data_IF_329120827776
#
_entry.id   IF_329120827776
#
_cell.length_a   1.000
_cell.length_b   1.000
_cell.length_c   1.000
_cell.angle_alpha   90.00
_cell.angle_beta   90.00
_cell.angle_gamma   90.00
#
_symmetry.space_group_name_H-M   'P 1'
#
loop_
_entity.id
_entity.type
_entity.pdbx_description
1 polymer ?
#
# COMPACT_ATOMS: atom_id res chain seq x y z
N UNK A 1 -4.83 -15.20 13.83
CA UNK A 1 -4.85 -14.29 15.37
C UNK A 1 -4.04 -13.30 14.59
N UNK A 2 -5.07 -11.87 14.58
CA UNK A 2 -4.59 -10.63 13.51
C UNK A 2 -3.33 -10.50 14.58
N UNK A 3 -1.77 -10.74 14.32
CA UNK A 3 -0.77 -9.84 15.08
C UNK A 3 -0.86 -7.83 15.12
N UNK A 4 -1.41 -7.36 15.77
CA UNK A 4 -0.99 -6.03 16.40
C UNK A 4 -1.87 -4.89 15.41
N UNK A 5 -2.88 -4.34 15.71
CA UNK A 5 -3.80 -2.75 14.59
C UNK A 5 -3.30 -1.72 15.95
N UNK A 6 -2.23 -1.30 14.68
CA UNK A 6 -2.15 -0.20 15.73
C UNK A 6 -2.78 1.51 15.50
N UNK A 7 -3.67 2.22 15.98
CA UNK A 7 -4.17 2.77 15.52
C UNK A 7 -4.34 4.49 16.44
N UNK A 8 -4.40 5.25 15.38
CA UNK A 8 -3.86 6.39 15.22
C UNK A 8 -5.10 7.59 15.95
N UNK A 9 -5.79 7.31 17.74
CA UNK A 9 -7.19 7.84 17.67
C UNK A 9 -7.09 9.20 18.06
N UNK A 10 -5.69 9.71 17.97
CA UNK A 10 -5.24 11.30 18.83
C UNK A 10 -5.33 12.18 17.52
N UNK A 11 -4.47 11.60 16.61
CA UNK A 11 -3.48 12.49 15.24
C UNK A 11 -2.76 11.36 14.94
N UNK A 12 -2.87 11.42 13.34
CA UNK A 12 -2.05 10.30 12.33
C UNK A 12 -0.65 10.80 12.35
N UNK A 13 0.22 9.61 12.23
CA UNK A 13 1.49 9.65 12.45
C UNK A 13 2.33 10.51 11.59
N UNK A 14 1.85 10.80 10.28
CA UNK A 14 2.63 11.78 9.25
C UNK A 14 1.86 13.13 9.39
N UNK A 15 2.57 13.59 8.51
CA UNK A 15 1.97 15.40 8.19
C UNK A 15 1.32 15.98 7.44
N UNK A 16 0.09 16.12 7.06
CA UNK A 16 -0.41 16.79 6.00
C UNK A 16 -0.30 18.29 5.81
N UNK A 17 0.65 18.39 4.72
CA UNK A 17 1.89 19.30 4.72
C UNK A 17 1.62 20.10 2.97
N UNK A 18 0.77 19.54 2.22
CA UNK A 18 0.69 19.84 0.88
C UNK A 18 -0.23 20.93 0.93
N UNK A 19 -1.15 21.27 -0.29
CA UNK A 19 -2.34 21.90 -1.14
C UNK A 19 -3.13 21.21 -1.36
N UNK A 20 -4.24 21.29 -0.95
CA UNK A 20 -5.45 20.09 -1.07
C UNK A 20 -6.32 20.74 -2.37
N UNK A 21 -6.77 20.45 -3.21
CA UNK A 21 -7.97 20.70 -3.86
C UNK A 21 -8.82 20.11 -3.93
N UNK A 22 -10.19 21.27 -3.21
CA UNK A 22 -11.50 20.83 -2.56
C UNK A 22 -11.44 19.73 -1.58
N UNK A 23 -10.37 20.12 -0.49
CA UNK A 23 -10.31 19.20 0.17
C UNK A 23 -10.08 17.80 0.40
N UNK A 24 -9.63 17.15 -0.96
CA UNK A 24 -8.86 16.03 -1.02
C UNK A 24 -7.26 15.68 -1.10
N UNK A 25 -7.24 14.57 -0.57
CA UNK A 25 -5.37 14.49 0.29
C UNK A 25 -5.17 13.98 -0.90
N UNK A 26 -3.67 13.59 -1.23
CA UNK A 26 -2.67 13.15 -2.02
C UNK A 26 -2.44 11.73 -1.65
N UNK A 27 -2.95 10.51 -2.49
CA UNK A 27 -2.57 9.34 -1.84
C UNK A 27 -1.03 9.25 -2.15
N UNK A 28 -0.72 9.26 -2.87
CA UNK A 28 1.01 9.61 -2.90
C UNK A 28 2.11 10.12 -1.75
N UNK A 29 1.03 11.37 -1.56
CA UNK A 29 1.95 11.87 -0.33
C UNK A 29 1.32 10.88 0.82
N UNK A 30 0.45 11.05 1.23
CA UNK A 30 0.28 9.97 2.26
C UNK A 30 1.07 8.55 2.36
N UNK A 31 1.12 8.05 1.19
CA UNK A 31 1.86 6.48 1.42
C UNK A 31 3.02 6.78 1.09
N UNK A 32 3.79 7.88 0.95
CA UNK A 32 5.12 8.17 1.38
C UNK A 32 5.35 8.45 2.82
N UNK A 33 4.72 9.43 3.09
CA UNK A 33 4.62 9.76 4.48
C UNK A 33 4.63 8.55 5.48
N UNK A 34 3.56 7.69 5.28
CA UNK A 34 3.66 6.41 6.32
C UNK A 34 4.57 5.41 5.65
N UNK A 35 5.11 5.27 5.13
CA UNK A 35 6.35 4.55 4.67
C UNK A 35 7.43 5.27 5.61
N UNK A 36 7.61 6.15 5.43
CA UNK A 36 9.06 7.34 5.99
C UNK A 36 8.67 6.94 7.66
N UNK A 37 7.49 7.13 7.90
CA UNK A 37 6.84 6.66 9.61
C UNK A 37 7.20 5.52 10.21
N UNK A 38 6.90 4.45 9.07
CA UNK A 38 7.42 2.81 9.06
C UNK A 38 8.47 2.73 9.43
N UNK A 39 9.35 3.78 8.63
CA UNK A 39 11.05 3.33 8.36
C UNK A 39 11.56 3.67 10.00
N UNK A 40 11.22 4.74 10.30
CA UNK A 40 11.29 5.47 11.57
C UNK A 40 11.28 4.71 12.75
N UNK A 41 10.09 3.88 12.27
CA UNK A 41 9.88 2.81 13.90
C UNK A 41 9.72 1.32 13.61
N UNK A 42 10.10 1.15 12.58
CA UNK A 42 10.43 -0.24 12.36
C UNK A 42 11.15 -1.34 13.52
N UNK A 43 11.69 -0.79 14.29
CA UNK A 43 12.75 -1.59 15.38
C UNK A 43 11.23 -1.37 16.42
N UNK A 44 10.45 -0.56 16.75
CA UNK A 44 9.33 -0.80 18.23
C UNK A 44 7.86 -1.08 17.24
N UNK A 45 7.92 -1.42 16.15
CA UNK A 45 6.71 -2.02 15.65
C UNK A 45 6.97 -3.81 15.55
N UNK A 46 6.10 -4.22 15.52
CA UNK A 46 5.89 -5.61 15.52
C UNK A 46 6.37 -6.38 14.22
N UNK A 47 7.10 -7.22 14.21
CA UNK A 47 7.82 -7.69 13.01
C UNK A 47 6.83 -8.18 11.88
N UNK A 48 6.94 -7.66 10.79
CA UNK A 48 5.67 -7.80 9.75
C UNK A 48 6.37 -7.66 8.76
N UNK A 49 5.27 -8.17 7.69
CA UNK A 49 5.83 -8.13 6.17
C UNK A 49 5.00 -7.22 5.61
N UNK A 50 3.99 -6.94 5.38
CA UNK A 50 3.08 -5.60 5.06
C UNK A 50 2.62 -5.13 6.06
N UNK A 51 2.43 -3.20 5.58
CA UNK A 51 1.31 -2.83 6.49
C UNK A 51 0.31 -1.90 5.71
N UNK A 52 -0.76 -1.86 6.37
CA UNK A 52 -2.21 -0.99 5.50
C UNK A 52 -2.28 0.08 6.37
N UNK A 53 -2.88 0.88 5.65
CA UNK A 53 -3.39 2.10 6.40
C UNK A 53 -4.82 2.37 6.19
N UNK A 54 -5.37 2.23 7.18
CA UNK A 54 -6.89 2.06 7.10
C UNK A 54 -7.31 3.96 7.15
N UNK A 55 -7.67 4.80 5.69
CA UNK A 55 -7.60 6.36 6.03
C UNK A 55 -8.95 6.35 5.88
N UNK A 56 -9.43 7.77 6.69
CA UNK A 56 -10.67 8.36 7.04
C UNK A 56 -11.18 9.65 6.11
N UNK A 57 -9.31 10.01 5.71
CA UNK A 57 -9.82 11.00 4.35
C UNK A 57 -10.28 10.76 3.18
N UNK A 58 -10.63 11.65 2.64
CA UNK A 58 -10.78 11.68 1.08
C UNK A 58 -10.10 11.97 -0.16
N UNK A 59 -9.36 11.04 -0.74
CA UNK A 59 -8.37 11.08 -1.95
C UNK A 59 -8.89 11.62 -3.17
N UNK A 60 -7.74 12.29 -3.56
CA UNK A 60 -7.62 13.28 -4.41
C UNK A 60 -7.91 12.66 -6.06
N UNK A 61 -8.62 12.84 -7.05
CA UNK A 61 -8.63 12.82 -8.35
C UNK A 61 -9.60 10.94 -8.16
N UNK A 62 -10.50 10.89 -7.73
CA UNK A 62 -11.47 9.72 -7.71
C UNK A 62 -10.38 8.34 -7.16
N UNK A 63 -9.06 8.45 -6.04
CA UNK A 63 -8.86 7.55 -5.40
C UNK A 63 -8.89 6.94 -4.94
N UNK A 64 -9.23 5.27 -4.29
CA UNK A 64 -9.54 4.95 -3.13
C UNK A 64 -8.65 4.46 -2.73
N UNK A 65 -8.07 3.82 -3.27
CA UNK A 65 -6.45 2.92 -2.37
C UNK A 65 -5.22 3.32 -3.64
N UNK A 66 -4.56 2.90 -2.70
CA UNK A 66 -3.37 3.16 -3.16
C UNK A 66 -1.92 1.95 -2.66
N UNK A 67 -1.43 1.71 -3.79
CA UNK A 67 -0.47 0.47 -3.62
C UNK A 67 1.04 0.58 -4.69
N UNK A 68 2.35 0.42 -4.04
CA UNK A 68 3.31 0.12 -4.65
C UNK A 68 3.19 -1.21 -5.65
N UNK A 69 3.15 -1.27 -6.82
CA UNK A 69 3.04 -3.06 -7.10
C UNK A 69 4.87 -3.10 -7.12
N UNK A 70 4.84 -4.37 -7.31
CA UNK A 70 5.90 -4.77 -7.32
C UNK A 70 6.58 -4.73 -9.16
N UNK A 71 6.87 -4.13 -9.60
CA UNK A 71 6.94 -3.99 -10.91
C UNK A 71 8.95 -4.44 -11.00
N UNK A 72 9.68 -4.37 -9.95
CA UNK A 72 10.86 -4.76 -9.56
C UNK A 72 11.96 -4.73 -8.56
N UNK A 73 12.77 -5.37 -8.51
CA UNK A 73 13.63 -5.73 -7.62
C UNK A 73 13.96 -4.06 -6.37
N UNK A 74 13.42 -2.66 -6.88
CA UNK A 74 13.64 -1.72 -6.07
C UNK A 74 12.41 -0.58 -6.20
N UNK A 75 11.27 -1.91 -6.59
CA UNK A 75 9.89 -1.09 -6.32
C UNK A 75 9.08 -2.16 -5.17
N UNK A 76 9.71 -2.76 -4.48
CA UNK A 76 8.84 -3.75 -3.73
C UNK A 76 7.89 -3.60 -2.57
N UNK A 77 7.01 -3.89 -2.29
CA UNK A 77 5.72 -4.23 -1.57
C UNK A 77 5.45 -4.96 -0.58
N UNK A 78 5.97 -6.20 -0.84
CA UNK A 78 6.48 -7.05 -0.39
C UNK A 78 7.74 -7.80 -0.31
N UNK A 79 8.39 -8.01 0.29
CA UNK A 79 9.67 -8.34 -0.38
C UNK A 79 9.68 -9.93 0.46
N UNK A 80 10.33 -11.25 0.10
CA UNK A 80 10.60 -11.83 1.24
C UNK A 80 12.24 -11.49 2.10
N UNK A 81 11.07 -11.20 3.32
CA UNK A 81 12.62 -10.52 4.16
C UNK A 81 14.31 -11.77 4.21
N UNK A 82 13.63 -12.62 4.37
CA UNK A 82 14.84 -13.84 4.25
C UNK A 82 15.62 -14.09 3.43
N UNK A 83 15.58 -13.86 2.19
CA UNK A 83 16.19 -13.71 0.83
C UNK A 83 17.32 -12.64 0.75
N UNK A 84 16.95 -11.19 1.50
CA UNK A 84 17.21 -10.08 0.74
C UNK A 84 17.41 -8.93 2.08
N UNK A 85 16.71 -9.24 2.68
CA UNK A 85 16.67 -8.09 4.19
C UNK A 85 18.00 -8.29 5.25
N UNK A 86 18.86 -9.97 5.34
CA UNK A 86 19.55 -10.39 5.84
C UNK A 86 20.48 -9.67 6.33
N UNK A 87 20.94 -8.86 5.45
CA UNK A 87 22.20 -7.58 5.28
C UNK A 87 21.69 -6.36 4.79
N UNK A 88 20.00 -5.57 5.64
CA UNK A 88 19.45 -4.32 4.69
C UNK A 88 20.45 -3.19 5.75
N UNK A 89 21.72 -2.36 4.42
CA UNK A 89 21.99 -1.34 4.63
C UNK A 89 21.34 -0.18 5.17
N UNK A 90 21.92 0.98 5.08
CA UNK A 90 20.99 2.61 4.92
C UNK A 90 19.96 2.52 4.01
N UNK A 91 18.51 3.14 4.88
CA UNK A 91 17.53 3.56 4.10
C UNK A 91 16.64 1.82 3.69
N UNK A 92 16.83 0.56 4.61
CA UNK A 92 16.35 -0.69 4.44
C UNK A 92 16.68 -1.09 2.63
N UNK A 93 17.62 -0.54 1.95
CA UNK A 93 17.75 -1.04 1.19
C UNK A 93 19.15 -2.21 0.97
N UNK A 94 18.84 -3.20 0.81
CA UNK A 94 20.23 -4.03 0.60
C UNK A 94 20.92 -3.48 -0.64
N UNK A 95 22.13 -3.04 -0.60
CA UNK A 95 23.28 -2.83 -1.55
C UNK A 95 24.15 -3.76 -1.79
N UNK A 96 24.60 -3.68 -3.03
CA UNK A 96 25.96 -4.19 -3.49
C UNK A 96 27.25 -4.02 -2.96
N UNK A 97 28.29 -4.66 -3.33
CA UNK A 97 29.61 -5.02 -2.39
C UNK A 97 30.14 -2.88 -3.13
N UNK A 98 29.65 -2.37 -4.06
CA UNK A 98 29.70 -1.27 -4.78
C UNK A 98 29.52 -0.37 -3.69
N UNK A 99 28.39 -0.70 -2.77
CA UNK A 99 27.34 0.57 -2.30
C UNK A 99 26.22 0.91 -3.59
N UNK A 100 25.97 -0.30 -4.14
CA UNK A 100 25.04 0.21 -5.32
C UNK A 100 23.69 -0.30 -4.97
N UNK A 101 22.44 0.35 -4.39
CA UNK A 101 21.17 -0.20 -4.30
C UNK A 101 20.54 -1.30 -5.38
N UNK A 102 20.23 -2.63 -4.46
CA UNK A 102 20.06 -3.86 -5.31
C UNK A 102 18.90 -3.86 -5.09
N UNK A 103 17.84 -3.45 -4.27
CA UNK A 103 16.60 -3.30 -4.05
C UNK A 103 16.65 -2.90 -2.41
N UNK A 104 14.92 -2.76 -1.81
CA UNK A 104 14.74 -2.10 -1.05
C UNK A 104 13.36 -2.25 -0.34
N UNK A 105 13.36 -2.92 1.26
CA UNK A 105 12.26 -3.36 1.38
C UNK A 105 11.03 -2.24 2.45
N UNK A 106 11.38 -0.98 2.13
CA UNK A 106 10.83 -0.10 2.41
C UNK A 106 9.22 0.42 2.11
N UNK A 107 9.10 0.06 1.30
CA UNK A 107 7.36 0.39 0.58
C UNK A 107 6.49 -0.69 0.32
N UNK A 108 6.65 -1.18 2.04
CA UNK A 108 5.34 -1.71 2.37
C UNK A 108 4.21 -1.98 2.89
N UNK A 109 3.87 -0.52 2.50
CA UNK A 109 2.55 -0.50 2.61
C UNK A 109 1.58 0.11 1.76
N UNK A 110 0.31 -0.11 2.23
CA UNK A 110 -0.67 0.27 0.81
C UNK A 110 -1.69 1.25 1.73
N UNK A 111 -2.48 1.88 1.33
CA UNK A 111 -3.32 2.64 1.97
C UNK A 111 -4.86 2.33 1.07
N UNK A 112 -5.96 2.72 2.27
CA UNK A 112 -7.39 2.56 1.23
C UNK A 112 -8.27 3.52 2.10
N UNK A 113 -9.03 4.28 1.28
CA UNK A 113 -10.34 4.68 1.94
C UNK A 113 -11.17 4.07 2.46
N UNK A 114 -11.12 4.26 3.54
CA UNK A 114 -12.98 3.25 4.21
C UNK A 114 -13.58 4.44 4.95
N UNK A 115 -14.80 3.78 4.77
CA UNK A 115 -16.18 4.24 5.64
C UNK A 115 -16.87 3.14 6.34
N UNK A 116 -17.24 3.73 7.54
CA UNK A 116 -18.13 2.00 8.52
C UNK A 116 -19.13 1.99 7.56
N UNK A 117 -19.88 2.85 6.75
CA UNK A 117 -21.39 2.47 6.18
C UNK A 117 -21.21 1.41 4.86
N UNK A 118 -19.76 1.60 3.92
CA UNK A 118 -19.19 0.73 3.01
C UNK A 118 -18.43 -0.65 2.99
N UNK A 119 -18.61 -1.06 3.67
CA UNK A 119 -17.66 -2.31 4.19
C UNK A 119 -17.21 -3.07 2.90
N UNK A 120 -18.10 -3.56 2.03
CA UNK A 120 -17.96 -4.29 1.05
C UNK A 120 -16.88 -3.76 -0.01
N UNK A 121 -17.37 -2.30 -0.42
CA UNK A 121 -16.63 -1.88 -1.26
C UNK A 121 -14.78 -1.68 -0.53
N UNK A 122 -15.02 -1.04 0.42
CA UNK A 122 -13.54 -0.79 0.91
C UNK A 122 -13.14 -2.26 1.43
N UNK A 123 -13.67 -3.43 1.85
CA UNK A 123 -12.62 -4.56 1.79
C UNK A 123 -12.12 -5.16 0.26
N UNK A 124 -12.99 -4.93 -0.40
CA UNK A 124 -12.00 -5.08 -1.70
C UNK A 124 -11.14 -3.84 -2.29
N UNK A 125 -11.72 -2.72 -1.96
CA UNK A 125 -10.32 -1.92 -2.36
C UNK A 125 -9.21 -2.18 -0.95
N UNK A 126 -9.08 -2.73 -0.11
CA UNK A 126 -7.94 -3.57 0.42
C UNK A 126 -7.53 -4.45 -0.01
N UNK A 127 -8.27 -5.24 -0.47
CA UNK A 127 -7.69 -6.70 -0.73
C UNK A 127 -7.26 -6.27 -2.77
N UNK A 128 -7.39 -5.37 -3.14
CA UNK A 128 -6.83 -4.61 -4.50
C UNK A 128 -5.75 -4.14 -4.15
N UNK A 129 -5.47 -3.24 -3.20
CA UNK A 129 -4.34 -3.04 -2.63
C UNK A 129 -3.51 -3.99 -2.34
N UNK A 130 -4.11 -5.15 -1.56
CA UNK A 130 -2.81 -6.02 -0.99
C UNK A 130 -2.40 -6.99 -2.11
N UNK A 131 -3.16 -6.74 -3.84
CA UNK A 131 -3.05 -8.06 -4.35
C UNK A 131 -1.46 -6.99 -5.26
N UNK A 132 -1.97 -5.49 -5.68
CA UNK A 132 -0.73 -4.50 -6.01
C UNK A 132 0.73 -5.01 -5.21
N UNK A 133 0.50 -5.32 -3.70
CA UNK A 133 1.28 -5.31 -2.88
C UNK A 133 1.81 -6.97 -2.91
N UNK A 134 1.18 -7.90 -4.20
CA UNK A 134 2.26 -8.68 -4.48
C UNK A 134 2.50 -9.17 -5.39
N UNK A 135 2.33 -7.67 -6.08
CA UNK A 135 2.85 -7.73 -7.45
C UNK A 135 1.50 -7.86 -8.73
N UNK A 136 0.54 -8.30 -8.38
CA UNK A 136 -0.81 -7.99 -9.11
C UNK A 136 -0.97 -6.90 -10.46
N UNK A 137 -0.96 -6.54 -11.20
CA UNK A 137 -1.32 -5.62 -11.67
C UNK A 137 -2.80 -5.17 -12.26
N UNK A 138 -3.41 -4.08 -12.67
CA UNK A 138 -4.69 -4.27 -12.94
C UNK A 138 -5.27 -5.06 -14.12
N UNK A 139 -5.89 -6.20 -14.25
CA UNK A 139 -6.35 -6.78 -14.92
C UNK A 139 -6.83 -6.27 -16.59
N UNK A 140 -6.72 -4.96 -17.01
CA UNK A 140 -6.85 -4.53 -18.42
C UNK A 140 -5.21 -4.34 -18.70
N UNK A 141 -4.21 -4.88 -18.04
CA UNK A 141 -3.00 -4.38 -17.94
C UNK A 141 -1.93 -5.84 -18.43
N UNK A 142 -2.17 -7.07 -17.60
CA UNK A 142 -1.27 -8.19 -17.87
C UNK A 142 -2.47 -9.05 -18.92
N UNK A 143 -3.19 -8.93 -19.03
CA UNK A 143 -4.01 -9.80 -20.52
C UNK A 143 -4.41 -11.12 -20.85
N UNK A 144 -4.80 -11.23 -19.16
CA UNK A 144 -5.40 -12.16 -18.82
C UNK A 144 -7.07 -12.58 -19.28
N UNK A 145 -7.58 -11.45 -19.67
CA UNK A 145 -8.45 -11.34 -20.08
C UNK A 145 -9.77 -10.79 -19.17
N UNK A 146 -9.56 -10.09 -18.35
CA UNK A 146 -10.53 -9.48 -16.95
C UNK A 146 -10.83 -8.50 -17.35
N UNK A 147 -11.83 -7.85 -16.97
CA UNK A 147 -12.51 -6.31 -17.12
C UNK A 147 -12.29 -5.40 -16.77
N UNK A 148 -12.37 -4.01 -16.76
CA UNK A 148 -11.95 -3.19 -16.38
C UNK A 148 -12.67 -2.68 -15.03
N UNK A 149 -13.55 -3.19 -15.21
CA UNK A 149 -14.71 -3.15 -13.40
C UNK A 149 -15.23 -4.39 -13.18
N UNK A 150 -15.47 -4.31 -12.00
CA UNK A 150 -16.11 -5.83 -11.50
C UNK A 150 -15.30 -6.79 -10.75
N UNK A 151 -13.77 -6.92 -11.00
CA UNK A 151 -13.23 -7.90 -10.00
C UNK A 151 -12.21 -7.20 -9.69
N UNK A 152 -11.91 -7.63 -8.80
CA UNK A 152 -10.65 -7.80 -7.62
C UNK A 152 -9.74 -6.62 -7.87
N UNK A 153 -8.97 -6.80 -9.02
CA UNK A 153 -7.42 -5.86 -9.31
C UNK A 153 -7.78 -5.48 -10.74
N UNK A 154 -9.36 -5.35 -11.03
CA UNK A 154 -9.98 -3.79 -12.04
C UNK A 154 -9.35 -2.50 -11.37
N UNK A 155 -8.81 -1.41 -12.34
CA UNK A 155 -8.65 -0.39 -12.37
C UNK A 155 -9.81 0.76 -12.13
N UNK A 156 -11.14 0.56 -12.10
CA UNK A 156 -12.39 1.18 -12.24
C UNK A 156 -12.71 0.14 -10.67
N UNK A 157 -13.09 0.76 -9.58
CA UNK A 157 -14.10 0.47 -8.60
C UNK A 157 -15.76 0.87 -8.72
N UNK A 158 -16.48 -0.48 -9.18
CA UNK A 158 -17.94 -0.20 -9.22
C UNK A 158 -18.67 -0.81 -7.77
N UNK A 159 -20.13 -0.37 -7.74
CA UNK A 159 -20.87 -0.77 -6.72
C UNK A 159 -21.57 -1.85 -6.40
N UNK A 160 -21.38 -2.43 -7.64
CA UNK A 160 -21.62 -4.25 -8.00
C UNK A 160 -20.03 -4.73 -8.51
N UNK A 161 -19.79 -5.40 -7.50
CA UNK A 161 -18.46 -6.40 -7.65
C UNK A 161 -18.75 -8.51 -7.91
N UNK A 162 -17.91 -8.89 -8.04
CA UNK A 162 -18.11 -10.47 -8.23
C UNK A 162 -18.27 -10.36 -6.61
N UNK A 163 -19.50 -11.48 -6.17
CA UNK A 163 -19.82 -11.46 -4.45
C UNK A 163 -19.91 -13.48 -4.51
N UNK A 164 -19.50 -14.12 -6.06
CA UNK A 164 -19.50 -15.56 -5.99
C UNK A 164 -17.70 -15.78 -5.73
N UNK A 165 -17.44 -16.13 -4.47
CA UNK A 165 -16.74 -17.25 -3.95
C UNK A 165 -16.59 -18.23 -3.89
#
# INVERSE_FOLDING_TARGET
ILRDIISFTTTDPYVLNWSTYEGEESADEILTDINEWRALNYDALTSHDVMHLFSGLDFDGGTIGLARQYRSRVSSSACDEGQYCSSVGLDYCAVDDGGNIIGCCLWATSISQVWATSSQRDAITVAHEIGHQLGFSHDNIDGDGCAESGDIMAWQSTYEVEVDW
#
